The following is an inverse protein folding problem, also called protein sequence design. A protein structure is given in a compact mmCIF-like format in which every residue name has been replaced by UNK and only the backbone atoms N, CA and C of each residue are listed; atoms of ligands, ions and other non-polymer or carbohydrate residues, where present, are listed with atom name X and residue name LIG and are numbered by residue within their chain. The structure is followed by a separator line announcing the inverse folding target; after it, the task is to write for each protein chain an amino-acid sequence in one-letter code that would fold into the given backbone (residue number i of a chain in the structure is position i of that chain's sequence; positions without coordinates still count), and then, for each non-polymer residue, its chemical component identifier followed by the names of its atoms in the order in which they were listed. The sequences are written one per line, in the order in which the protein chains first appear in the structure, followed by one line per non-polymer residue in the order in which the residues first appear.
data_IF_255335242182
#
_entry.id   IF_255335242182
#
_cell.length_a   1.000
_cell.length_b   1.000
_cell.length_c   1.000
_cell.angle_alpha   90.00
_cell.angle_beta   90.00
_cell.angle_gamma   90.00
#
_symmetry.space_group_name_H-M   'P 1'
#
loop_
_entity.id
_entity.type
_entity.pdbx_description
1 polymer ?
#
# COMPACT_ATOMS: atom_id res chain seq x y z
N UNK A 1 51.78 28.25 6.95
CA UNK A 1 50.86 27.25 6.87
C UNK A 1 49.73 27.80 8.60
N UNK A 2 49.25 28.81 8.56
CA UNK A 2 49.00 29.24 9.56
C UNK A 2 47.51 30.52 9.12
N UNK A 3 46.86 30.48 8.21
CA UNK A 3 45.97 31.29 7.23
C UNK A 3 44.28 30.74 6.93
N UNK A 4 44.16 29.43 6.66
CA UNK A 4 43.16 29.29 6.26
C UNK A 4 41.82 28.78 7.72
N UNK A 5 42.28 28.65 9.06
CA UNK A 5 41.74 28.38 10.23
C UNK A 5 40.60 29.39 10.29
N UNK A 6 41.36 30.72 10.27
CA UNK A 6 40.45 32.13 10.35
C UNK A 6 39.59 32.32 9.91
N UNK A 7 39.40 32.17 8.36
CA UNK A 7 38.69 32.37 7.55
C UNK A 7 37.06 31.15 7.50
N UNK A 8 37.67 29.98 8.17
CA UNK A 8 36.83 28.78 8.19
C UNK A 8 35.71 28.67 9.69
N UNK A 9 36.26 29.42 10.84
CA UNK A 9 35.48 29.61 11.89
C UNK A 9 34.21 30.83 11.45
N UNK A 10 35.29 32.30 10.79
CA UNK A 10 34.28 32.99 10.39
C UNK A 10 32.99 32.84 9.68
N UNK A 11 33.41 32.13 8.90
CA UNK A 11 31.96 31.38 7.91
C UNK A 11 30.85 30.48 8.35
N UNK A 12 31.61 29.80 9.30
CA UNK A 12 31.19 28.51 10.30
C UNK A 12 29.92 29.89 11.10
N UNK A 13 30.48 30.68 11.42
CA UNK A 13 29.99 31.51 12.92
C UNK A 13 28.59 32.06 11.92
N UNK A 14 28.75 32.74 10.66
CA UNK A 14 28.18 33.39 9.87
C UNK A 14 26.88 32.39 9.91
N UNK A 15 27.36 31.11 9.17
CA UNK A 15 26.47 30.19 8.08
C UNK A 15 25.25 29.98 9.59
N UNK A 16 26.23 29.52 11.10
CA UNK A 16 24.55 28.83 12.11
C UNK A 16 24.51 30.01 12.58
N UNK A 17 24.80 31.48 12.48
CA UNK A 17 23.76 32.47 13.50
C UNK A 17 22.64 32.38 11.57
N UNK A 18 22.81 32.51 10.30
CA UNK A 18 21.63 32.46 9.38
C UNK A 18 20.90 31.27 10.05
N UNK A 19 21.38 30.11 9.77
CA UNK A 19 21.02 28.98 10.33
C UNK A 19 19.39 28.92 11.36
N UNK A 20 20.57 29.31 12.43
CA UNK A 20 19.49 29.19 13.74
C UNK A 20 18.11 30.48 13.72
N UNK A 21 18.36 31.67 12.73
CA UNK A 21 17.50 32.40 12.80
C UNK A 21 16.33 32.14 11.91
N UNK A 22 17.22 31.39 10.78
CA UNK A 22 15.66 30.27 9.46
C UNK A 22 14.74 29.31 10.44
N UNK A 23 15.48 28.58 11.35
CA UNK A 23 15.08 27.35 12.12
C UNK A 23 14.01 28.03 13.13
N UNK A 24 14.12 29.29 13.96
CA UNK A 24 13.48 29.95 14.59
C UNK A 24 12.16 30.54 14.13
N UNK A 25 12.45 31.28 12.58
CA UNK A 25 11.44 31.56 11.75
C UNK A 25 10.29 30.57 11.33
N UNK A 26 11.45 29.53 10.90
CA UNK A 26 10.30 28.38 10.60
C UNK A 26 9.52 28.01 11.85
N UNK A 27 10.08 27.60 12.53
CA UNK A 27 9.14 27.23 14.19
C UNK A 27 8.09 28.37 14.11
N UNK A 28 8.11 29.45 14.03
CA UNK A 28 6.89 30.48 14.24
C UNK A 28 5.77 30.45 13.15
N UNK A 29 6.18 30.21 11.80
CA UNK A 29 5.10 29.98 11.08
C UNK A 29 4.22 28.83 10.99
N UNK A 30 5.04 27.91 11.18
CA UNK A 30 4.65 26.64 12.00
C UNK A 30 3.64 26.17 13.22
N UNK A 31 3.63 27.06 13.76
CA UNK A 31 2.73 27.24 14.88
C UNK A 31 1.26 27.88 14.88
N UNK A 32 1.48 28.93 13.41
CA UNK A 32 0.32 29.11 13.17
C UNK A 32 -0.61 28.64 12.53
N UNK A 33 -1.89 29.22 11.72
CA UNK A 33 -2.82 27.87 10.88
C UNK A 33 -2.37 28.77 9.21
N UNK A 34 -1.36 27.65 8.85
CA UNK A 34 -1.26 27.99 7.29
C UNK A 34 -2.24 27.48 6.77
N UNK A 35 -3.07 26.52 7.02
CA UNK A 35 -4.55 26.49 6.21
C UNK A 35 -5.30 27.17 5.88
N UNK A 36 -5.54 27.99 6.86
CA UNK A 36 -6.69 29.06 7.05
C UNK A 36 -5.64 30.18 6.13
N UNK A 37 -4.81 30.70 6.56
CA UNK A 37 -3.98 31.56 5.71
C UNK A 37 -3.82 31.78 4.46
N UNK A 38 -3.78 30.82 3.33
CA UNK A 38 -3.52 29.72 2.10
C UNK A 38 -4.89 30.01 1.88
N UNK A 39 -6.26 29.86 2.69
CA UNK A 39 -7.66 30.00 1.85
C UNK A 39 -8.10 31.39 1.74
N UNK A 40 -7.35 32.54 2.45
CA UNK A 40 -7.69 33.88 2.38
C UNK A 40 -6.85 34.47 1.43
N UNK A 41 -5.64 34.23 1.42
CA UNK A 41 -5.07 34.63 0.55
C UNK A 41 -3.79 34.01 -0.06
N UNK A 42 -4.30 33.70 -2.19
CA UNK A 42 -3.63 32.69 -2.92
C UNK A 42 -2.11 33.41 -2.95
N UNK A 43 -2.17 34.76 -2.36
CA UNK A 43 -0.61 35.27 -2.69
C UNK A 43 0.21 34.62 -2.06
N UNK A 44 -0.13 34.47 -0.34
CA UNK A 44 0.65 33.79 0.91
C UNK A 44 0.89 32.29 0.22
N UNK A 45 -0.30 31.71 -0.22
CA UNK A 45 0.34 30.10 -0.61
C UNK A 45 1.18 30.30 -1.57
N UNK A 46 0.91 31.11 -2.88
CA UNK A 46 2.12 30.75 -3.47
C UNK A 46 3.46 31.49 -3.21
N UNK A 47 3.54 32.11 -2.27
CA UNK A 47 4.87 32.72 -1.37
C UNK A 47 5.77 31.19 -1.06
N UNK A 48 4.73 30.58 0.06
CA UNK A 48 5.08 29.61 0.47
C UNK A 48 5.59 28.75 -0.04
N UNK A 49 4.79 28.32 -1.47
CA UNK A 49 5.06 26.80 -2.25
C UNK A 49 6.16 27.21 -3.12
N UNK A 50 7.03 28.50 -2.81
CA UNK A 50 8.12 29.04 -3.35
C UNK A 50 9.59 28.91 -2.55
N UNK A 51 8.73 29.01 -1.28
CA UNK A 51 9.95 29.02 -0.03
C UNK A 51 10.26 27.73 0.24
N UNK A 52 9.05 26.66 0.08
CA UNK A 52 9.44 25.30 0.11
C UNK A 52 10.35 24.46 -0.26
N UNK A 53 10.07 25.08 -1.97
CA UNK A 53 10.44 24.49 -2.96
C UNK A 53 12.24 24.88 -2.98
N UNK A 54 12.73 26.00 -2.67
CA UNK A 54 13.52 26.35 -2.12
C UNK A 54 14.42 25.65 -1.52
N UNK A 55 13.86 25.55 -0.41
CA UNK A 55 14.28 25.02 1.39
C UNK A 55 14.44 23.15 0.51
N UNK A 56 14.02 22.65 -0.17
CA UNK A 56 13.82 21.32 -0.39
C UNK A 56 14.73 20.75 -1.51
N UNK A 57 15.32 22.34 -2.53
CA UNK A 57 15.97 22.01 -3.43
C UNK A 57 17.21 22.22 -2.57
N UNK A 58 18.06 22.83 -1.52
CA UNK A 58 18.92 22.97 -0.64
C UNK A 58 18.89 21.97 -0.33
N UNK A 59 18.16 21.53 0.59
CA UNK A 59 18.18 19.96 1.16
C UNK A 59 18.94 18.78 0.16
N UNK A 60 18.54 18.98 -1.36
CA UNK A 60 18.55 17.73 -2.19
C UNK A 60 20.16 18.35 -2.31
N UNK A 61 20.93 19.44 -2.57
CA UNK A 61 21.80 19.82 -2.72
C UNK A 61 22.63 19.24 -1.40
N UNK A 62 22.68 19.45 -0.26
CA UNK A 62 23.31 19.31 0.56
C UNK A 62 23.41 17.56 0.78
N UNK A 63 22.27 16.59 0.15
CA UNK A 63 22.30 15.30 0.48
C UNK A 63 22.82 14.52 -0.82
N UNK A 64 23.25 15.28 -1.84
CA UNK A 64 23.78 15.05 -2.93
C UNK A 64 25.46 15.21 -2.34
N UNK A 65 25.88 16.42 -1.63
CA UNK A 65 27.29 16.75 -1.12
C UNK A 65 27.63 15.65 -0.31
N UNK A 66 26.73 15.39 0.61
CA UNK A 66 27.03 13.96 1.62
C UNK A 66 27.10 13.05 0.88
N UNK A 67 26.25 12.70 0.18
CA UNK A 67 26.35 11.00 -0.20
C UNK A 67 27.68 11.16 -1.03
N UNK A 68 27.99 12.00 -1.65
CA UNK A 68 29.70 12.17 -2.17
C UNK A 68 30.57 12.15 -1.90
N UNK A 69 30.57 12.03 0.21
CA UNK A 69 31.36 11.68 0.63
C UNK A 69 31.22 10.53 1.09
N UNK A 70 29.84 9.96 1.78
CA UNK A 70 29.55 9.10 1.96
C UNK A 70 29.46 7.56 0.96
N UNK A 71 29.72 7.65 -0.44
CA UNK A 71 29.66 6.88 -1.11
C UNK A 71 28.63 6.03 -1.55
N UNK A 72 26.50 6.43 -0.93
CA UNK A 72 25.91 6.23 -0.80
C UNK A 72 24.84 6.47 -1.96
N UNK A 73 24.02 5.60 -2.62
CA UNK A 73 22.95 6.29 -3.36
C UNK A 73 22.10 7.04 -2.95
N UNK A 74 22.20 8.39 -2.84
CA UNK A 74 21.24 9.30 -2.73
C UNK A 74 19.70 9.67 -3.10
N UNK A 75 18.66 9.56 -2.32
CA UNK A 75 17.57 9.79 -2.91
C UNK A 75 17.25 11.30 -3.51
N UNK A 76 16.43 11.38 -4.76
CA UNK A 76 15.57 12.86 -4.74
C UNK A 76 14.44 12.73 -4.21
N UNK A 77 14.47 14.15 -3.52
CA UNK A 77 12.94 14.61 -2.99
C UNK A 77 12.39 15.46 -3.51
N UNK A 78 11.45 15.14 -4.43
CA UNK A 78 10.73 16.05 -4.74
C UNK A 78 9.34 16.91 -4.55
N UNK A 79 9.03 16.36 -4.26
CA UNK A 79 7.85 16.76 -3.00
C UNK A 79 7.91 16.14 -1.69
N UNK A 80 6.86 16.67 -0.93
CA UNK A 80 6.92 16.56 0.60
C UNK A 80 6.88 15.29 0.90
N UNK A 81 6.04 14.04 0.15
CA UNK A 81 5.49 12.54 0.14
C UNK A 81 6.86 12.08 0.39
N UNK A 82 7.50 12.57 -0.99
CA UNK A 82 8.61 11.84 -0.92
C UNK A 82 9.88 12.25 0.00
N UNK A 83 10.07 13.25 0.75
CA UNK A 83 10.50 13.34 2.23
C UNK A 83 10.22 12.28 3.20
N UNK A 84 9.05 12.28 3.25
CA UNK A 84 8.52 11.28 4.45
C UNK A 84 8.92 9.92 4.14
N UNK A 85 8.74 9.66 2.68
CA UNK A 85 8.41 8.15 2.32
C UNK A 85 10.36 8.13 2.16
N UNK A 86 11.05 8.79 2.09
CA UNK A 86 13.06 8.75 1.84
C UNK A 86 13.60 9.23 2.75
N UNK A 87 12.47 9.44 4.55
CA UNK A 87 13.76 9.60 5.52
C UNK A 87 14.61 9.19 5.63
N UNK A 88 14.17 7.62 5.65
CA UNK A 88 15.15 6.57 6.27
C UNK A 88 16.67 6.65 5.50
N UNK A 89 16.41 6.81 4.18
CA UNK A 89 17.48 7.08 3.10
C UNK A 89 18.25 8.09 3.55
N UNK A 90 17.38 9.65 4.38
CA UNK A 90 18.20 10.56 4.35
C UNK A 90 19.04 10.44 5.72
N UNK A 91 18.50 9.93 6.99
CA UNK A 91 18.75 9.26 8.06
C UNK A 91 20.52 8.31 7.60
N UNK A 92 20.71 7.49 6.61
CA UNK A 92 21.38 6.61 6.88
C UNK A 92 22.31 7.35 5.69
N UNK A 93 22.50 8.53 5.22
CA UNK A 93 23.20 9.18 4.72
C UNK A 93 24.13 10.09 6.37
N UNK A 94 23.26 10.50 6.75
CA UNK A 94 23.79 11.59 7.90
C UNK A 94 24.47 10.45 9.20
N UNK A 95 24.00 9.39 9.40
CA UNK A 95 24.27 8.22 9.86
C UNK A 95 25.90 7.81 9.95
N UNK A 96 26.14 7.84 8.51
CA UNK A 96 27.28 7.56 7.89
C UNK A 96 28.54 8.64 7.71
N UNK A 97 27.90 9.98 7.72
CA UNK A 97 28.64 11.03 8.16
C UNK A 97 28.86 11.13 9.58
N UNK A 98 28.47 10.76 10.42
CA UNK A 98 28.42 10.65 11.68
C UNK A 98 29.81 9.22 12.08
N UNK A 99 29.28 8.30 11.51
CA UNK A 99 30.88 7.28 12.04
C UNK A 99 31.83 7.91 11.15
N UNK A 100 32.03 8.92 10.15
CA UNK A 100 33.10 9.06 9.94
C UNK A 100 33.91 10.08 10.41
N UNK A 101 32.96 10.68 11.20
CA UNK A 101 33.30 11.82 12.23
C UNK A 101 33.84 11.18 13.44
N UNK A 102 33.70 10.05 13.58
CA UNK A 102 33.70 9.23 15.23
C UNK A 102 35.00 8.76 14.97
N UNK A 103 35.43 8.25 13.16
CA UNK A 103 36.29 7.08 12.77
C UNK A 103 37.51 8.29 12.54
N UNK A 104 37.64 9.58 12.10
CA UNK A 104 38.27 10.55 12.59
C UNK A 104 39.00 11.76 13.78
N UNK A 105 37.46 11.20 14.58
CA UNK A 105 37.76 11.67 16.14
C UNK A 105 38.64 10.54 16.81
N UNK A 106 38.49 9.32 16.69
CA UNK A 106 39.45 8.23 17.14
C UNK A 106 40.60 7.84 17.01
N UNK A 107 40.72 8.63 15.39
CA UNK A 107 42.42 9.05 14.62
C UNK A 107 42.91 10.16 15.39
N UNK A 108 42.10 11.22 15.75
CA UNK A 108 43.26 12.35 16.15
C UNK A 108 43.16 12.23 17.58
N UNK A 109 42.35 10.90 18.36
CA UNK A 109 42.04 11.47 19.41
C UNK A 109 43.61 9.81 20.32
N UNK A 110 44.22 9.22 19.12
CA UNK A 110 45.05 8.12 19.14
C UNK A 110 44.51 6.76 20.00
N UNK A 111 43.04 6.67 19.82
CA UNK A 111 42.30 5.52 20.46
C UNK A 111 42.33 4.28 19.61
N UNK A 112 42.60 4.52 18.32
CA UNK A 112 43.14 3.03 17.31
C UNK A 112 44.71 3.44 17.37
N UNK A 113 45.13 2.04 17.82
CA UNK A 113 46.23 1.26 17.39
C UNK A 113 46.01 0.93 16.16
N UNK A 114 46.39 1.38 14.95
CA UNK A 114 46.47 0.77 13.37
C UNK A 114 46.42 -0.96 13.29
N UNK A 115 45.52 -1.23 13.44
CA UNK A 115 45.69 -2.91 13.49
C UNK A 115 45.75 -3.07 12.21
N UNK A 116 46.70 -3.48 11.84
CA UNK A 116 46.16 -4.18 10.27
C UNK A 116 45.09 -4.95 9.64
N UNK A 117 45.02 -4.54 8.37
CA UNK A 117 44.03 -5.36 7.67
C UNK A 117 43.96 -6.65 7.59
N UNK A 118 42.91 -6.97 8.47
CA UNK A 118 42.74 -8.71 8.42
C UNK A 118 41.87 -9.27 7.44
N UNK A 119 41.42 -9.12 6.96
CA UNK A 119 40.29 -9.95 5.53
C UNK A 119 39.73 -10.83 6.30
N UNK A 120 39.09 -10.87 7.30
CA UNK A 120 37.91 -11.54 6.82
C UNK A 120 36.86 -11.83 6.54
N UNK A 121 36.76 -12.61 5.68
CA UNK A 121 35.86 -12.85 5.11
C UNK A 121 34.34 -13.15 5.74
N UNK A 122 33.56 -12.00 5.89
CA UNK A 122 32.33 -12.00 6.18
C UNK A 122 31.46 -13.00 5.79
N UNK A 123 30.97 -14.03 6.05
CA UNK A 123 30.32 -14.94 6.08
C UNK A 123 29.45 -14.21 6.09
N UNK A 124 28.48 -14.47 5.00
CA UNK A 124 26.89 -13.67 4.58
C UNK A 124 25.80 -14.38 5.04
N UNK A 125 25.52 -14.22 6.35
CA UNK A 125 24.60 -14.76 6.68
C UNK A 125 23.43 -14.16 5.62
N UNK A 126 22.61 -15.11 5.31
CA UNK A 126 21.72 -15.03 3.99
C UNK A 126 20.57 -13.71 4.46
N UNK A 127 20.37 -12.59 4.08
CA UNK A 127 19.49 -11.75 4.63
C UNK A 127 18.34 -12.70 4.89
N UNK A 128 17.92 -12.53 6.11
CA UNK A 128 16.13 -12.94 6.36
C UNK A 128 15.01 -12.03 5.15
N UNK A 129 14.81 -12.51 4.66
CA UNK A 129 13.71 -12.23 3.59
C UNK A 129 12.78 -11.56 4.57
N UNK A 130 12.74 -11.02 5.34
CA UNK A 130 11.60 -9.87 5.92
C UNK A 130 10.84 -9.40 4.15
N UNK A 131 9.46 -9.13 4.38
CA UNK A 131 8.79 -8.17 3.27
C UNK A 131 8.68 -7.01 3.64
N UNK A 132 9.82 -6.38 4.35
CA UNK A 132 9.48 -5.25 5.26
C UNK A 132 10.06 -4.15 4.63
N UNK A 133 9.15 -2.93 4.67
CA UNK A 133 9.53 -1.71 4.13
C UNK A 133 9.96 -1.21 2.50
N UNK A 134 10.62 -2.19 2.56
CA UNK A 134 11.54 -1.50 0.94
C UNK A 134 10.24 -1.61 -0.14
N UNK A 135 9.23 -2.66 -0.18
CA UNK A 135 8.48 -2.55 -1.33
C UNK A 135 7.12 -1.20 -0.75
N UNK A 136 7.02 -0.72 0.38
CA UNK A 136 6.26 0.19 0.43
C UNK A 136 7.04 1.83 0.33
N UNK A 137 7.99 1.92 0.20
CA UNK A 137 9.03 2.98 -0.63
C UNK A 137 9.59 2.79 -1.90
N UNK A 138 9.19 1.34 -2.60
CA UNK A 138 8.97 1.76 -3.99
C UNK A 138 8.15 2.81 -4.93
N UNK A 139 8.83 3.50 -5.50
CA UNK A 139 7.87 4.47 -6.61
C UNK A 139 7.18 3.43 -7.64
N UNK A 140 6.09 2.83 -7.06
CA UNK A 140 5.18 2.06 -7.75
C UNK A 140 4.10 3.04 -8.30
N UNK A 141 3.84 3.21 -9.57
CA UNK A 141 2.71 3.60 -9.93
C UNK A 141 1.66 3.18 -9.50
N UNK A 142 0.29 4.61 -9.52
CA UNK A 142 -0.80 3.86 -8.77
C UNK A 142 -1.92 3.17 -9.84
N UNK A 143 -1.95 2.03 -9.69
CA UNK A 143 -2.78 1.22 -10.47
C UNK A 143 -4.46 1.85 -10.87
N UNK A 144 -4.38 2.63 -9.52
CA UNK A 144 -5.80 3.08 -10.05
C UNK A 144 -5.68 4.29 -11.08
N UNK A 145 -4.39 4.86 -11.66
CA UNK A 145 -4.63 5.69 -12.96
C UNK A 145 -4.87 5.03 -14.16
N UNK A 146 -4.89 3.17 -13.99
CA UNK A 146 -4.94 2.41 -15.36
C UNK A 146 -6.35 1.65 -15.24
N UNK A 147 -7.10 2.47 -14.29
CA UNK A 147 -9.10 1.55 -14.15
C UNK A 147 -9.27 2.46 -15.38
N UNK A 148 -10.26 1.47 -16.04
CA UNK A 148 -11.30 2.26 -16.99
C UNK A 148 -12.22 2.75 -16.77
N UNK A 149 -12.56 2.65 -15.40
CA UNK A 149 -13.40 3.41 -14.62
C UNK A 149 -12.74 4.07 -13.69
N UNK A 150 -12.37 5.42 -13.42
CA UNK A 150 -11.91 6.14 -12.38
C UNK A 150 -12.16 6.14 -10.86
N UNK A 151 -12.23 6.13 -10.00
CA UNK A 151 -12.30 6.07 -8.84
C UNK A 151 -12.90 7.70 -8.38
N UNK A 152 -14.03 7.96 -7.93
CA UNK A 152 -14.70 9.10 -7.35
C UNK A 152 -14.50 9.18 -6.30
N UNK A 153 -14.06 10.21 -5.23
CA UNK A 153 -14.22 10.06 -3.96
C UNK A 153 -15.03 11.65 -3.11
N UNK A 154 -15.31 12.24 -4.30
CA UNK A 154 -16.84 13.75 -4.18
C UNK A 154 -17.84 13.01 -4.36
N UNK A 155 -18.04 11.59 -4.92
CA UNK A 155 -19.71 11.47 -5.35
C UNK A 155 -20.47 11.15 -3.24
N UNK A 156 -21.31 12.44 -3.37
CA UNK A 156 -21.94 11.83 -2.17
C UNK A 156 -23.34 11.27 -2.14
N UNK A 157 -23.86 10.67 -3.51
CA UNK A 157 -24.66 10.12 -3.81
C UNK A 157 -25.02 8.75 -2.99
N UNK A 158 -26.06 8.12 -2.39
CA UNK A 158 -25.74 6.84 -1.87
C UNK A 158 -25.03 5.65 -3.01
N UNK A 159 -24.21 5.12 -2.41
CA UNK A 159 -23.93 3.74 -3.14
C UNK A 159 -24.63 2.92 -4.06
N UNK A 160 -24.19 3.37 -5.62
CA UNK A 160 -25.03 2.43 -6.71
C UNK A 160 -24.23 1.07 -6.98
N UNK A 161 -25.02 -0.11 -6.80
CA UNK A 161 -24.43 -1.44 -7.25
C UNK A 161 -23.99 -1.19 -8.47
N UNK A 162 -22.76 -1.81 -8.51
CA UNK A 162 -22.52 -1.62 -9.77
C UNK A 162 -22.67 -3.14 -10.79
N UNK A 163 -23.64 -3.78 -10.24
CA UNK A 163 -23.70 -4.88 -11.00
C UNK A 163 -24.88 -4.68 -12.04
N UNK A 164 -24.39 -4.83 -13.55
CA UNK A 164 -25.17 -5.03 -14.82
C UNK A 164 -25.65 -5.97 -14.90
N UNK A 165 -25.47 -6.94 -14.44
CA UNK A 165 -26.46 -8.51 -14.95
C UNK A 165 -26.52 -9.09 -13.80
N UNK A 166 -27.31 -9.62 -13.72
CA UNK A 166 -27.91 -10.66 -12.60
C UNK A 166 -27.91 -12.47 -12.13
N UNK A 167 -27.04 -13.81 -12.63
CA UNK A 167 -27.15 -14.56 -12.47
C UNK A 167 -28.25 -15.19 -11.42
N UNK A 168 -28.36 -16.40 -11.66
CA UNK A 168 -29.14 -17.15 -10.56
C UNK A 168 -30.49 -16.35 -10.21
N UNK A 169 -31.01 -14.92 -10.59
CA UNK A 169 -32.16 -14.66 -9.83
C UNK A 169 -33.31 -14.99 -9.91
N UNK A 170 -33.51 -14.84 -8.88
CA UNK A 170 -35.61 -14.62 -8.10
C UNK A 170 -36.14 -14.03 -8.27
N UNK A 171 -35.42 -12.70 -8.66
CA UNK A 171 -36.10 -10.64 -8.49
C UNK A 171 -35.37 -10.88 -9.70
N UNK A 172 -35.99 -10.25 -10.40
CA UNK A 172 -35.25 -9.49 -11.45
C UNK A 172 -34.59 -8.07 -11.41
N UNK A 173 -33.01 -7.87 -11.67
CA UNK A 173 -31.95 -6.58 -11.27
C UNK A 173 -33.07 -5.67 -11.13
N UNK A 174 -33.58 -5.15 -12.05
CA UNK A 174 -34.89 -3.95 -11.79
C UNK A 174 -35.47 -3.41 -10.80
N UNK A 175 -36.28 -5.03 -10.03
CA UNK A 175 -36.94 -4.86 -9.22
C UNK A 175 -36.08 -4.56 -7.93
N UNK A 176 -34.67 -5.28 -8.32
CA UNK A 176 -33.99 -5.01 -6.88
C UNK A 176 -33.38 -4.11 -6.38
N UNK A 177 -33.02 -2.71 -7.60
CA UNK A 177 -32.22 -1.38 -7.05
C UNK A 177 -33.50 -0.37 -6.72
N UNK A 178 -34.53 -0.84 -5.61
CA UNK A 178 -35.20 -0.28 -4.90
C UNK A 178 -34.57 0.82 -3.90
N UNK A 179 -34.55 2.30 -3.41
CA UNK A 179 -33.91 3.25 -2.63
C UNK A 179 -34.79 2.67 -1.27
N UNK A 180 -34.39 2.13 -0.24
CA UNK A 180 -34.84 2.42 0.88
C UNK A 180 -33.92 3.48 1.93
N UNK A 181 -34.61 3.63 2.98
CA UNK A 181 -34.27 4.15 4.09
C UNK A 181 -33.41 3.94 4.97
N UNK A 182 -31.79 3.73 6.00
CA UNK A 182 -31.46 3.45 6.70
C UNK A 182 -31.97 3.77 7.98
N UNK A 183 -31.60 3.26 8.90
CA UNK A 183 -31.95 3.80 10.44
C UNK A 183 -31.68 5.16 10.85
N UNK A 184 -30.63 5.73 10.05
CA UNK A 184 -30.51 6.90 10.54
C UNK A 184 -31.03 8.47 9.21
N UNK A 185 -32.02 7.56 8.58
CA UNK A 185 -33.10 8.38 7.60
C UNK A 185 -32.35 8.54 6.65
N UNK A 186 -31.11 8.32 6.14
CA UNK A 186 -30.29 8.23 4.80
C UNK A 186 -30.47 7.29 4.01
N UNK A 187 -31.12 7.97 2.67
CA UNK A 187 -30.92 6.59 1.29
C UNK A 187 -30.33 5.84 1.28
N UNK A 188 -29.86 4.56 0.70
CA UNK A 188 -29.37 3.59 0.47
C UNK A 188 -30.08 2.84 -0.53
N UNK A 189 -29.56 2.02 -1.78
CA UNK A 189 -29.53 1.02 -2.23
C UNK A 189 -30.20 -0.13 -1.70
N UNK A 190 -31.13 -1.14 -1.86
CA UNK A 190 -31.10 -2.35 -1.36
C UNK A 190 -30.00 -3.28 -1.85
N UNK A 191 -29.52 -4.26 -1.26
CA UNK A 191 -28.38 -5.31 -1.95
C UNK A 191 -29.01 -6.19 -2.78
N UNK A 192 -28.78 -6.23 -4.11
CA UNK A 192 -29.37 -6.94 -5.20
C UNK A 192 -29.66 -8.15 -5.20
N UNK A 193 -29.17 -8.98 -4.29
CA UNK A 193 -29.06 -10.37 -4.18
C UNK A 193 -30.31 -10.79 -2.38
N UNK A 194 -30.62 -9.64 -2.12
CA UNK A 194 -30.99 -9.85 -0.90
C UNK A 194 -31.96 -10.92 -0.80
N UNK A 195 -32.99 -10.65 -1.52
CA UNK A 195 -33.94 -11.76 -1.65
C UNK A 195 -33.42 -13.13 -2.14
N UNK A 196 -32.36 -13.31 -2.69
CA UNK A 196 -32.26 -14.46 -3.18
C UNK A 196 -31.27 -15.17 -1.43
N UNK A 197 -30.68 -14.44 -1.16
CA UNK A 197 -30.01 -14.63 -0.08
C UNK A 197 -30.50 -15.45 1.25
N UNK A 198 -31.68 -14.36 1.45
CA UNK A 198 -32.76 -14.71 2.23
C UNK A 198 -33.40 -16.20 2.01
N UNK A 199 -33.54 -16.68 1.05
CA UNK A 199 -34.39 -17.46 0.82
C UNK A 199 -33.35 -18.65 0.09
N UNK A 200 -32.20 -18.56 0.45
CA UNK A 200 -30.94 -19.39 0.21
C UNK A 200 -31.37 -21.19 0.57
N UNK A 201 -31.53 -21.82 -0.54
CA UNK A 201 -31.35 -23.20 0.57
C UNK A 201 -29.60 -24.15 0.03
N UNK A 202 -29.38 -24.28 1.09
CA UNK A 202 -27.94 -24.84 1.05
C UNK A 202 -27.78 -26.46 0.25
N UNK A 203 -26.97 -27.15 -0.01
CA UNK A 203 -27.01 -28.43 -0.47
C UNK A 203 -27.13 -28.95 0.57
N UNK A 204 -27.80 -30.06 1.01
CA UNK A 204 -28.08 -30.87 2.17
C UNK A 204 -27.08 -31.63 2.30
N UNK A 205 -25.59 -31.90 1.64
CA UNK A 205 -24.35 -32.48 1.90
C UNK A 205 -23.66 -31.47 2.89
N UNK A 206 -24.30 -30.27 2.81
CA UNK A 206 -24.07 -29.36 3.73
C UNK A 206 -24.17 -29.54 5.20
N UNK A 207 -25.41 -30.18 5.80
CA UNK A 207 -25.84 -30.47 7.03
C UNK A 207 -25.62 -31.63 7.72
N UNK A 208 -24.58 -32.25 6.55
CA UNK A 208 -24.47 -33.88 6.94
C UNK A 208 -22.75 -33.45 7.51
N UNK A 209 -22.63 -34.44 8.57
CA UNK A 209 -21.16 -34.82 9.69
C UNK A 209 -20.34 -35.68 8.07
N UNK A 210 -19.09 -34.93 7.65
CA UNK A 210 -17.87 -35.57 6.69
C UNK A 210 -16.99 -35.47 7.15
N UNK A 211 -16.24 -36.90 6.69
CA UNK A 211 -14.61 -36.30 7.46
C UNK A 211 -13.56 -35.56 6.38
N UNK A 212 -13.16 -34.46 7.61
CA UNK A 212 -12.13 -33.60 6.29
C UNK A 212 -11.05 -33.89 5.65
N UNK A 213 -11.38 -33.13 4.07
CA UNK A 213 -10.52 -33.57 3.02
C UNK A 213 -9.18 -32.49 3.42
N UNK A 214 -8.15 -33.56 3.36
CA UNK A 214 -7.22 -32.38 3.57
C UNK A 214 -6.39 -31.87 2.28
N UNK A 215 -6.18 -30.29 2.48
CA UNK A 215 -5.27 -30.17 1.67
C UNK A 215 -4.33 -30.53 0.76
N UNK A 216 -4.15 -30.74 -0.70
CA UNK A 216 -2.95 -31.01 -1.84
C UNK A 216 -1.57 -30.82 -0.99
N UNK A 217 -1.06 -31.60 -0.68
CA UNK A 217 0.60 -31.32 -0.41
C UNK A 217 1.12 -30.10 -1.38
N UNK A 218 1.77 -29.33 -0.95
CA UNK A 218 2.40 -28.12 -1.44
C UNK A 218 3.18 -28.15 -2.93
N UNK A 219 3.84 -29.19 -2.56
CA UNK A 219 5.35 -29.35 -3.42
C UNK A 219 4.49 -29.74 -4.71
N UNK A 220 3.32 -30.68 -5.31
CA UNK A 220 2.73 -31.25 -5.67
C UNK A 220 1.65 -30.08 -6.55
N UNK A 221 1.32 -28.86 -5.30
CA UNK A 221 0.68 -27.82 -6.58
C UNK A 221 0.91 -27.15 -6.72
N UNK A 222 0.42 -26.03 -7.90
CA UNK A 222 1.04 -25.02 -8.50
C UNK A 222 -0.30 -24.15 -8.66
N UNK A 223 -0.40 -22.85 -8.04
CA UNK A 223 -0.94 -21.99 -7.93
C UNK A 223 -0.94 -21.10 -9.51
N UNK A 224 -2.34 -21.01 -10.31
CA UNK A 224 -2.30 -20.48 -11.28
C UNK A 224 -2.22 -18.81 -11.30
N UNK A 225 -1.86 -18.16 -11.76
CA UNK A 225 -1.81 -16.60 -12.04
C UNK A 225 -2.64 -16.16 -13.08
N UNK A 226 -3.33 -15.05 -12.85
CA UNK A 226 -5.03 -15.30 -13.57
C UNK A 226 -4.65 -13.54 -13.93
N UNK A 227 -4.06 -12.99 -15.01
CA UNK A 227 -3.93 -11.39 -15.06
C UNK A 227 -4.06 -11.18 -16.36
N UNK A 228 -5.57 -11.89 -17.01
CA UNK A 228 -5.72 -11.44 -18.04
C UNK A 228 -7.46 -12.17 -18.51
N UNK A 229 -8.12 -11.02 -19.21
CA UNK A 229 -9.28 -11.78 -19.20
C UNK A 229 -9.70 -12.77 -19.24
N UNK A 230 -9.22 -13.44 -20.75
CA UNK A 230 -9.38 -14.62 -20.99
C UNK A 230 -9.19 -15.70 -20.12
N UNK A 231 -7.88 -15.49 -19.21
CA UNK A 231 -7.68 -16.50 -17.99
C UNK A 231 -9.09 -16.65 -17.39
N UNK A 232 -9.25 -14.74 -16.71
CA UNK A 232 -10.74 -15.72 -15.71
C UNK A 232 -11.94 -15.74 -16.24
N UNK A 233 -12.40 -16.15 -17.98
CA UNK A 233 -12.95 -17.06 -18.57
C UNK A 233 -12.81 -18.50 -18.48
N UNK A 234 -11.45 -18.83 -18.62
CA UNK A 234 -10.70 -20.51 -18.66
C UNK A 234 -11.02 -20.79 -16.54
N UNK A 235 -10.67 -19.80 -16.27
CA UNK A 235 -10.65 -19.99 -14.50
C UNK A 235 -12.62 -20.23 -14.21
N UNK A 236 -13.54 -19.45 -14.59
CA UNK A 236 -15.18 -19.45 -14.69
C UNK A 236 -15.32 -20.82 -14.92
N UNK A 237 -15.12 -21.47 -16.23
CA UNK A 237 -15.63 -22.67 -16.73
C UNK A 237 -14.96 -23.94 -15.97
N UNK A 238 -13.90 -23.51 -15.26
CA UNK A 238 -13.37 -24.78 -14.26
C UNK A 238 -14.07 -24.54 -12.75
N UNK A 239 -14.43 -22.95 -12.36
CA UNK A 239 -14.79 -22.98 -10.88
C UNK A 239 -16.77 -23.52 -11.34
N UNK A 240 -17.28 -23.30 -12.88
CA UNK A 240 -18.56 -23.92 -12.74
C UNK A 240 -19.23 -25.74 -12.08
N UNK A 241 -17.82 -26.03 -12.48
CA UNK A 241 -17.76 -27.68 -12.56
C UNK A 241 -17.40 -28.28 -10.91
N UNK A 242 -17.10 -27.05 -9.88
CA UNK A 242 -16.77 -27.39 -8.56
C UNK A 242 -18.11 -27.70 -8.03
N UNK A 243 -18.05 -28.09 -6.60
CA UNK A 243 -19.54 -28.51 -5.63
C UNK A 243 -18.70 -27.12 -4.16
N UNK A 244 -18.12 -26.95 -4.25
CA UNK A 244 -17.33 -25.91 -3.35
C UNK A 244 -15.98 -24.74 -3.44
N UNK A 245 -15.81 -23.74 -3.20
CA UNK A 245 -14.80 -23.21 -3.37
C UNK A 245 -14.35 -22.11 -2.08
N UNK A 246 -12.74 -22.03 -1.98
CA UNK A 246 -12.96 -21.42 -1.10
C UNK A 246 -12.52 -19.71 -1.39
N UNK A 247 -12.60 -18.62 -1.38
CA UNK A 247 -12.62 -17.35 -1.60
C UNK A 247 -12.03 -16.40 -0.54
N UNK A 248 -10.44 -15.43 -0.70
CA UNK A 248 -10.08 -14.68 0.15
C UNK A 248 -9.56 -13.45 -0.80
N UNK A 249 -9.74 -12.27 0.18
CA UNK A 249 -9.11 -11.31 -1.04
C UNK A 249 -7.98 -10.29 0.03
N UNK A 250 -7.10 -9.70 -0.65
CA UNK A 250 -5.88 -9.04 0.18
C UNK A 250 -6.36 -7.14 -0.61
N UNK A 251 -6.68 -6.85 0.53
CA UNK A 251 -7.13 -5.08 0.72
C UNK A 251 -5.75 -4.17 0.71
N UNK A 252 -5.90 -2.78 0.32
CA UNK A 252 -5.26 -2.20 0.67
C UNK A 252 -5.65 -0.59 0.28
N UNK A 253 -5.18 -0.35 1.46
CA UNK A 253 -5.98 0.95 2.22
C UNK A 253 -4.96 1.93 2.32
N UNK A 254 -3.46 2.18 2.18
CA UNK A 254 -2.78 3.16 2.53
C UNK A 254 -2.23 3.78 1.85
N UNK A 255 -2.85 3.52 0.38
CA UNK A 255 -2.41 4.78 -0.64
C UNK A 255 -4.06 4.78 -1.55
N UNK A 256 -5.25 4.93 -1.40
CA UNK A 256 -6.05 4.49 -1.23
C UNK A 256 -7.34 5.38 -0.24
N UNK A 257 -8.18 6.39 -0.55
CA UNK A 257 -8.92 6.66 0.26
C UNK A 257 -10.26 5.89 1.15
N UNK A 258 -10.75 4.94 -0.35
CA UNK A 258 -11.55 3.84 0.32
C UNK A 258 -11.12 2.45 0.50
N UNK A 259 -10.00 2.90 0.09
CA UNK A 259 -9.28 0.89 -0.27
C UNK A 259 -9.97 1.06 -1.87
N UNK A 260 -8.76 -0.50 -1.67
CA UNK A 260 -8.85 -1.43 -2.90
C UNK A 260 -8.36 -3.01 -2.82
N UNK A 261 -8.81 -3.42 -3.74
CA UNK A 261 -8.99 -4.93 -3.63
C UNK A 261 -7.49 -4.98 -4.62
N UNK A 262 -6.81 -5.84 -3.94
CA UNK A 262 -5.55 -5.67 -4.93
C UNK A 262 -5.69 -7.37 -5.42
N UNK A 263 -5.73 -8.50 -4.81
CA UNK A 263 -5.66 -9.62 -4.69
C UNK A 263 -6.81 -10.82 -4.50
N UNK A 264 -7.01 -11.83 -5.38
CA UNK A 264 -8.06 -12.68 -4.51
C UNK A 264 -7.62 -14.00 -5.37
N UNK A 265 -8.15 -14.28 -4.02
CA UNK A 265 -7.21 -15.93 -3.97
C UNK A 265 -8.66 -16.57 -4.04
N UNK A 266 -8.99 -17.89 -4.71
CA UNK A 266 -9.90 -19.15 -5.15
C UNK A 266 -8.97 -20.08 -4.95
N UNK A 267 -9.95 -20.78 -4.41
CA UNK A 267 -8.99 -22.22 -4.47
C UNK A 267 -10.59 -23.23 -4.52
N UNK A 268 -9.89 -24.58 -5.44
CA UNK A 268 -10.65 -25.32 -5.22
C UNK A 268 -10.20 -26.81 -4.57
N UNK A 269 -11.07 -28.34 -4.52
CA UNK A 269 -10.09 -29.18 -3.77
C UNK A 269 -8.74 -29.76 -4.54
N UNK A 270 -8.73 -29.30 -6.06
CA UNK A 270 -7.66 -29.83 -7.20
C UNK A 270 -6.49 -28.49 -7.17
N UNK A 271 -7.39 -27.29 -7.48
CA UNK A 271 -6.32 -26.05 -8.34
C UNK A 271 -6.51 -24.63 -7.25
N UNK A 272 -5.65 -23.90 -7.48
CA UNK A 272 -5.44 -22.93 -6.56
C UNK A 272 -5.40 -21.56 -7.78
N UNK A 273 -5.89 -20.43 -7.92
CA UNK A 273 -5.82 -19.32 -8.40
C UNK A 273 -5.69 -18.28 -7.53
N UNK A 274 -4.77 -17.41 -8.20
CA UNK A 274 -4.24 -15.85 -7.91
C UNK A 274 -4.63 -15.05 -9.10
N UNK A 275 -6.36 -14.02 -8.21
CA UNK A 275 -6.38 -13.39 -9.28
C UNK A 275 -5.74 -12.15 -9.30
N UNK A 276 -5.18 -10.90 -10.67
CA UNK A 276 -4.97 -9.75 -10.01
C UNK A 276 -6.33 -8.67 -10.35
N UNK A 277 -6.56 -8.60 -9.10
CA UNK A 277 -7.49 -7.44 -9.27
C UNK A 277 -7.22 -6.03 -9.40
N UNK A 278 -6.14 -5.73 -9.76
CA UNK A 278 -5.70 -4.32 -10.35
C UNK A 278 -5.72 -3.86 -11.60
N UNK A 279 -5.90 -4.94 -12.72
CA UNK A 279 -5.96 -4.85 -14.49
C UNK A 279 -7.05 -3.84 -14.58
N UNK A 280 -7.35 -2.77 -15.38
CA UNK A 280 -7.97 -2.28 -16.17
C UNK A 280 -9.45 -2.49 -16.15
N UNK A 281 -9.54 -3.71 -16.56
CA UNK A 281 -10.76 -4.65 -16.84
C UNK A 281 -11.44 -5.03 -14.93
N UNK A 282 -10.86 -4.54 -14.15
CA UNK A 282 -11.62 -4.96 -12.61
C UNK A 282 -13.15 -5.40 -12.64
N UNK A 283 -13.98 -3.97 -13.30
CA UNK A 283 -15.02 -4.32 -12.92
C UNK A 283 -15.87 -5.41 -13.49
N UNK A 284 -15.17 -5.93 -14.88
CA UNK A 284 -15.49 -6.97 -15.56
C UNK A 284 -15.52 -8.64 -14.97
N UNK A 285 -14.87 -8.68 -13.69
CA UNK A 285 -14.87 -9.30 -12.95
C UNK A 285 -16.37 -9.62 -12.29
N UNK A 286 -17.29 -9.19 -12.28
CA UNK A 286 -18.69 -9.13 -12.16
C UNK A 286 -18.69 -10.77 -13.32
N UNK A 287 -18.46 -11.00 -13.86
CA UNK A 287 -18.77 -12.43 -14.42
C UNK A 287 -18.73 -13.61 -13.75
N UNK A 288 -18.03 -13.45 -12.79
CA UNK A 288 -17.65 -14.37 -11.43
C UNK A 288 -19.15 -14.98 -10.52
N UNK A 289 -20.02 -13.54 -10.88
CA UNK A 289 -21.45 -14.11 -10.33
C UNK A 289 -22.11 -15.37 -10.46
N UNK A 290 -22.10 -15.76 -11.88
CA UNK A 290 -22.36 -16.93 -12.46
C UNK A 290 -22.18 -18.31 -11.41
N UNK A 291 -20.61 -17.77 -10.64
CA UNK A 291 -20.42 -19.19 -9.37
C UNK A 291 -20.55 -18.69 -8.22
N UNK A 292 -20.56 -16.90 -7.81
CA UNK A 292 -20.63 -16.72 -6.72
C UNK A 292 -21.98 -16.35 -6.37
N UNK A 293 -22.96 -16.24 -7.11
CA UNK A 293 -24.40 -16.23 -7.05
C UNK A 293 -25.41 -17.80 -6.89
N UNK A 294 -24.52 -18.62 -7.05
CA UNK A 294 -24.71 -19.99 -7.44
C UNK A 294 -25.22 -20.09 -6.31
N UNK A 295 -26.23 -21.03 -5.68
CA UNK A 295 -26.59 -21.84 -4.51
C UNK A 295 -26.24 -22.95 -4.33
N UNK A 296 -25.78 -23.62 -5.51
CA UNK A 296 -25.51 -25.10 -5.52
C UNK A 296 -24.15 -25.19 -5.00
N UNK A 297 -23.26 -24.39 -5.10
CA UNK A 297 -22.00 -23.93 -5.32
C UNK A 297 -21.56 -23.14 -3.62
N UNK A 298 -21.03 -24.06 -3.03
CA UNK A 298 -20.72 -23.32 -1.35
C UNK A 298 -19.17 -22.51 -1.53
N UNK A 299 -19.72 -21.26 -1.43
CA UNK A 299 -18.69 -20.55 -0.90
C UNK A 299 -17.73 -20.37 0.34
N UNK A 300 -17.08 -21.10 0.42
CA UNK A 300 -16.09 -20.93 1.83
C UNK A 300 -15.15 -19.71 2.21
N UNK A 301 -15.34 -18.87 2.94
CA UNK A 301 -14.34 -17.56 3.24
C UNK A 301 -13.60 -17.78 4.52
N UNK A 302 -11.99 -17.56 4.98
CA UNK A 302 -11.66 -17.64 6.92
C UNK A 302 -11.74 -15.95 6.81
N UNK A 303 -13.35 -15.78 7.51
CA UNK A 303 -12.67 -14.78 8.52
C UNK A 303 -11.70 -14.83 9.31
N UNK A 304 -10.03 -14.28 9.03
CA UNK A 304 -9.37 -14.04 10.15
C UNK A 304 -9.89 -13.19 11.16
N UNK A 305 -10.53 -13.54 12.04
CA UNK A 305 -10.80 -12.28 13.39
C UNK A 305 -9.86 -12.53 14.14
N UNK A 306 -9.06 -11.11 14.28
CA UNK A 306 -7.78 -10.76 15.07
C UNK A 306 -7.29 -11.58 16.22
N UNK A 307 -7.83 -12.73 16.37
CA UNK A 307 -7.65 -13.45 17.63
C UNK A 307 -7.09 -14.67 17.11
N UNK A 308 -5.93 -15.14 16.36
CA UNK A 308 -5.29 -16.55 15.94
C UNK A 308 -6.09 -17.60 16.04
N UNK A 309 -7.39 -17.61 15.27
CA UNK A 309 -8.12 -18.89 15.67
C UNK A 309 -8.99 -18.73 14.13
N UNK A 310 -8.69 -19.45 13.01
CA UNK A 310 -9.50 -19.73 12.13
C UNK A 310 -10.54 -20.27 12.38
N UNK A 311 -12.10 -19.02 13.00
CA UNK A 311 -13.47 -20.65 13.09
C UNK A 311 -13.79 -20.60 11.62
N UNK A 312 -13.92 -21.54 11.11
CA UNK A 312 -14.68 -22.32 10.06
C UNK A 312 -16.00 -21.76 10.31
N UNK A 313 -16.48 -20.55 9.85
CA UNK A 313 -17.80 -20.67 9.82
C UNK A 313 -18.54 -21.09 8.85
N UNK A 314 -19.86 -22.24 9.19
CA UNK A 314 -20.48 -23.14 8.27
C UNK A 314 -21.15 -22.54 8.34
#
# INVERSE_FOLDING_TARGET
MADDTQDFKSLQDEVQAALVSTIKTAGQVSSEDLAFHRSLNPEVGSALDQQNARLLALANELLKSAGSVSGLKVPTLEDVDDVDNNWRNVVDVVDSLLEKTDTCLDEYTGIIKRKQVEESSATSKPPKRFLDNSLRTQNLMKPQLAFEVKPDNEDTSPWLPLLKTKPHAKVPLEDSLGMMKNEFDQKQYKHPYETEILQLQYPKAMFEKAEPIKYLPIESTSATFVDTYEGVLEMLEELKSATEIAVDLEHHDTRSYVGLVSLMQISTREKDWIVDTLRPWRQQLQVLNEVFADPSIIKVSCILLRNHQCLLTS
#
